data_IF_735493132975
#
_entry.id   IF_735493132975
#
_cell.length_a   1.000
_cell.length_b   1.000
_cell.length_c   1.000
_cell.angle_alpha   90.00
_cell.angle_beta   90.00
_cell.angle_gamma   90.00
#
_symmetry.space_group_name_H-M   'P 1'
#
loop_
_entity.id
_entity.type
_entity.pdbx_description
1 polymer ?
#
# COMPACT_ATOMS: atom_id res chain seq x y z
N UNK A 1 7.57 -33.30 24.33
CA UNK A 1 8.33 -32.96 23.37
C UNK A 1 7.96 -32.22 22.35
N UNK A 2 7.64 -30.70 22.40
CA UNK A 2 6.99 -30.49 21.51
C UNK A 2 7.77 -29.74 20.00
N UNK A 3 7.40 -30.91 19.16
CA UNK A 3 8.00 -30.87 17.68
C UNK A 3 7.85 -29.59 17.16
N UNK A 4 8.09 -28.34 17.20
CA UNK A 4 7.90 -26.97 16.51
C UNK A 4 8.48 -27.41 15.14
N UNK A 5 8.03 -27.85 14.22
CA UNK A 5 8.22 -27.69 12.76
C UNK A 5 7.87 -26.62 12.60
N UNK A 6 8.98 -25.79 12.24
CA UNK A 6 9.71 -24.60 11.50
C UNK A 6 8.48 -24.79 10.51
N UNK A 7 7.28 -23.64 10.55
CA UNK A 7 6.69 -23.89 8.92
C UNK A 7 7.29 -22.12 9.09
N UNK A 8 8.19 -22.18 8.31
CA UNK A 8 8.66 -20.75 7.48
C UNK A 8 7.29 -20.30 6.69
N UNK A 9 6.46 -19.58 7.58
CA UNK A 9 5.17 -19.17 6.75
C UNK A 9 5.78 -18.75 5.18
N UNK A 10 5.68 -19.08 4.25
CA UNK A 10 5.43 -18.79 3.03
C UNK A 10 4.16 -18.73 2.69
N UNK A 11 3.46 -17.41 3.46
CA UNK A 11 2.44 -16.48 3.20
C UNK A 11 3.23 -15.74 2.05
N UNK A 12 3.07 -16.43 0.70
CA UNK A 12 3.46 -15.95 -0.51
C UNK A 12 2.01 -14.18 -0.03
N UNK A 13 2.77 -13.54 -0.48
CA UNK A 13 2.43 -11.70 0.10
C UNK A 13 1.47 -11.19 -1.29
N UNK A 14 0.49 -11.45 -0.80
CA UNK A 14 -0.83 -10.97 -0.88
C UNK A 14 -1.05 -9.77 -0.09
N UNK A 15 -0.27 -8.53 -0.12
CA UNK A 15 -0.66 -7.59 0.95
C UNK A 15 0.09 -7.20 1.77
N UNK A 16 1.77 -7.88 1.25
CA UNK A 16 2.81 -6.48 2.65
C UNK A 16 3.29 -5.70 1.13
N UNK A 17 2.90 -5.11 0.47
CA UNK A 17 3.29 -4.37 -0.43
C UNK A 17 2.76 -2.92 0.36
N UNK A 18 3.41 -2.52 1.40
CA UNK A 18 2.40 -0.75 1.63
C UNK A 18 2.44 0.60 0.62
N UNK A 19 2.46 0.06 -0.63
CA UNK A 19 2.65 1.10 -1.75
C UNK A 19 1.47 0.36 -2.76
N UNK A 20 0.82 -1.17 -3.00
CA UNK A 20 0.22 -1.48 -3.35
C UNK A 20 -1.16 -1.45 -2.66
N UNK A 21 -1.10 -1.19 -1.45
CA UNK A 21 -2.06 -0.69 -0.39
C UNK A 21 -2.53 -0.01 -0.96
N UNK A 22 -2.10 1.69 -0.49
CA UNK A 22 -1.52 3.11 -0.74
C UNK A 22 -2.38 3.05 -1.75
N UNK A 23 -2.03 2.30 -2.89
CA UNK A 23 -2.79 2.69 -4.62
C UNK A 23 -4.32 2.20 -4.18
N UNK A 24 -4.39 0.91 -3.23
CA UNK A 24 -5.59 0.06 -3.58
C UNK A 24 -6.52 1.05 -2.60
N UNK A 25 -6.36 1.73 -1.83
CA UNK A 25 -7.33 2.56 -1.17
C UNK A 25 -7.43 3.58 -2.17
N UNK A 26 -6.55 4.37 -2.61
CA UNK A 26 -6.89 5.60 -3.62
C UNK A 26 -7.85 5.08 -4.59
N UNK A 27 -7.51 4.07 -5.08
CA UNK A 27 -8.41 3.34 -6.19
C UNK A 27 -9.61 3.09 -5.84
N UNK A 28 -10.24 2.39 -4.27
CA UNK A 28 -11.26 2.45 -3.70
C UNK A 28 -12.10 3.78 -3.91
N UNK A 29 -11.10 4.65 -3.32
CA UNK A 29 -11.59 6.29 -3.74
C UNK A 29 -12.29 6.91 -4.97
N UNK A 30 -12.03 5.73 -5.82
CA UNK A 30 -12.25 6.31 -6.83
C UNK A 30 -11.30 7.59 -7.93
N UNK A 31 -9.88 7.42 -7.05
CA UNK A 31 -8.34 7.97 -7.63
C UNK A 31 -8.23 7.21 -8.74
N UNK A 32 -8.03 7.53 -10.07
CA UNK A 32 -6.94 6.65 -10.92
C UNK A 32 -5.29 6.89 -10.50
N UNK A 33 -4.60 5.71 -10.39
CA UNK A 33 -3.06 5.73 -10.00
C UNK A 33 -2.26 4.98 -10.86
N UNK A 34 -1.52 5.88 -11.94
CA UNK A 34 -0.26 5.25 -12.56
C UNK A 34 0.82 5.19 -12.27
N UNK A 35 2.06 4.37 -12.21
CA UNK A 35 3.19 4.70 -11.90
C UNK A 35 3.80 5.16 -12.73
N UNK A 36 5.23 5.72 -12.72
CA UNK A 36 6.21 5.84 -13.83
C UNK A 36 6.92 4.40 -14.25
N UNK A 37 7.75 4.70 -15.47
CA UNK A 37 8.33 3.72 -15.56
C UNK A 37 9.49 3.55 -14.48
N UNK A 38 9.50 3.59 -14.04
CA UNK A 38 10.79 3.18 -12.21
C UNK A 38 10.32 3.09 -11.54
N UNK A 39 8.90 3.12 -11.03
CA UNK A 39 8.13 2.92 -9.90
C UNK A 39 8.32 4.42 -8.63
N UNK A 40 9.17 5.16 -9.50
CA UNK A 40 9.29 6.62 -8.37
C UNK A 40 8.37 7.22 -8.18
N UNK A 41 7.82 7.57 -8.81
CA UNK A 41 6.81 8.88 -8.89
C UNK A 41 5.11 8.26 -9.44
N UNK A 42 4.15 8.64 -8.87
CA UNK A 42 2.68 8.49 -9.24
C UNK A 42 2.09 9.22 -9.96
N UNK A 43 0.92 9.44 -10.86
CA UNK A 43 0.20 10.03 -10.99
C UNK A 43 -1.41 9.61 -10.56
N UNK A 44 -2.18 10.82 -10.39
CA UNK A 44 -2.95 11.00 -9.52
C UNK A 44 -4.10 11.28 -10.52
N UNK A 45 -5.04 10.81 -11.06
CA UNK A 45 -6.55 11.45 -12.42
C UNK A 45 -5.75 11.65 -13.09
N UNK A 46 -4.18 11.52 -14.06
CA UNK A 46 -4.01 12.54 -14.98
C UNK A 46 -3.16 13.76 -14.44
N UNK A 47 -3.15 13.61 -13.37
CA UNK A 47 -2.31 15.30 -12.56
C UNK A 47 -0.81 15.21 -12.92
N UNK A 48 -0.73 15.77 -11.54
CA UNK A 48 1.03 15.88 -11.48
C UNK A 48 1.59 14.91 -11.02
N UNK A 49 2.78 14.10 -11.51
CA UNK A 49 3.22 13.93 -10.71
C UNK A 49 3.72 13.65 -9.16
N UNK A 50 3.59 12.79 -8.76
CA UNK A 50 3.83 13.07 -7.25
C UNK A 50 5.17 12.10 -6.93
N UNK A 51 5.64 11.90 -5.42
CA UNK A 51 6.69 10.74 -5.15
C UNK A 51 5.92 9.66 -4.13
N UNK A 52 6.51 8.65 -4.24
CA UNK A 52 5.78 8.14 -3.23
C UNK A 52 5.63 8.08 -1.97
N UNK A 53 5.96 9.09 -1.21
CA UNK A 53 5.79 9.52 0.16
C UNK A 53 4.79 10.62 0.17
N UNK A 54 4.34 11.54 -0.82
CA UNK A 54 3.34 12.04 -1.10
C UNK A 54 2.22 10.91 -1.21
N UNK A 55 2.02 10.09 -2.33
CA UNK A 55 1.37 9.00 -2.66
C UNK A 55 0.63 8.70 -1.13
N UNK A 56 2.04 7.96 0.17
CA UNK A 56 1.31 7.43 1.10
C UNK A 56 0.29 8.64 1.99
N UNK A 57 0.87 10.08 2.29
CA UNK A 57 0.19 10.52 2.79
C UNK A 57 -1.29 10.58 2.42
N UNK A 58 -2.01 10.78 0.60
CA UNK A 58 -2.48 10.74 0.55
C UNK A 58 -3.70 9.60 0.91
N UNK A 59 -2.59 7.95 1.07
CA UNK A 59 -3.83 7.17 1.21
C UNK A 59 -3.93 6.81 2.70
N UNK A 60 -2.89 7.54 3.59
CA UNK A 60 -3.36 7.80 4.89
C UNK A 60 -4.36 8.83 4.86
N UNK A 61 -4.22 9.75 4.56
CA UNK A 61 -5.43 10.76 4.78
C UNK A 61 -6.93 10.52 4.11
N UNK A 62 -7.10 9.35 3.34
CA UNK A 62 -8.38 8.53 2.95
C UNK A 62 -8.25 7.30 3.69
N UNK A 63 -7.72 6.99 4.57
CA UNK A 63 -7.63 6.02 6.20
C UNK A 63 -7.70 5.03 5.49
N UNK A 64 -6.28 4.60 4.90
CA UNK A 64 -4.84 4.03 4.67
C UNK A 64 -4.46 3.86 6.66
N UNK A 65 -5.51 2.48 7.37
CA UNK A 65 -4.93 2.23 8.62
C UNK A 65 -3.70 1.97 8.16
N UNK A 66 -2.88 2.52 9.16
CA UNK A 66 -1.35 1.82 9.51
C UNK A 66 -1.76 0.41 10.02
N UNK A 67 -1.74 -0.70 9.72
CA UNK A 67 -1.65 -1.48 9.89
C UNK A 67 -3.07 -2.29 10.74
N UNK A 68 -3.03 -3.33 11.23
CA UNK A 68 -4.06 -3.78 12.20
C UNK A 68 -3.88 -3.21 13.92
N UNK A 69 -4.10 -2.05 13.95
CA UNK A 69 -3.80 -1.63 15.87
C UNK A 69 -2.85 -0.38 15.42
N UNK A 70 -4.42 0.76 15.77
CA UNK A 70 -4.73 1.13 16.51
C UNK A 70 -6.02 1.86 16.13
N UNK A 71 -7.24 0.78 16.38
CA UNK A 71 -8.30 1.66 16.88
C UNK A 71 -8.37 2.56 18.56
N UNK A 72 -9.26 3.01 18.35
CA UNK A 72 -9.11 4.34 19.41
C UNK A 72 -7.94 5.32 20.36
#
# INVERSE_FOLDING_TARGET
>A
MTHFHDRKDASIGEGDDPVLDAVAVLQCHGYTVEPDDDFARWRIDGGDWITLNALFVMALRLGLRDGPGRAQ
#
